data_IF_942602543771
#
_entry.id   IF_942602543771
#
_cell.length_a   1.000
_cell.length_b   1.000
_cell.length_c   1.000
_cell.angle_alpha   90.00
_cell.angle_beta   90.00
_cell.angle_gamma   90.00
#
_symmetry.space_group_name_H-M   'P 1'
#
loop_
_entity.id
_entity.type
_entity.pdbx_description
1 polymer ?
#
# COMPACT_ATOMS: atom_id res chain seq x y z
N UNK A 1 22.22 0.43 9.52
CA UNK A 1 21.60 0.39 10.95
C UNK A 1 20.43 1.13 11.50
N UNK A 2 19.95 0.81 12.25
CA UNK A 2 18.88 1.91 12.71
C UNK A 2 18.91 1.91 13.87
N UNK A 3 18.92 3.08 14.60
CA UNK A 3 19.10 3.78 16.34
C UNK A 3 17.58 4.25 16.76
N UNK A 4 17.73 3.39 17.85
CA UNK A 4 16.38 3.70 18.30
C UNK A 4 16.48 4.36 20.04
N UNK A 5 15.27 5.28 20.14
CA UNK A 5 15.40 6.22 21.81
C UNK A 5 15.35 5.02 22.67
N UNK A 6 16.26 5.06 23.68
CA UNK A 6 15.90 4.42 24.81
C UNK A 6 15.13 4.61 25.73
N UNK A 7 14.46 5.94 25.91
CA UNK A 7 12.80 6.17 26.10
C UNK A 7 11.89 5.47 26.16
N UNK A 8 11.65 4.52 25.31
CA UNK A 8 10.92 3.61 25.58
C UNK A 8 9.89 3.77 24.06
N UNK A 9 9.86 4.75 23.64
CA UNK A 9 8.87 5.50 22.53
C UNK A 9 9.12 4.91 20.73
N UNK A 10 10.13 3.97 21.08
CA UNK A 10 10.56 3.39 19.72
C UNK A 10 10.83 4.29 18.70
N UNK A 11 11.07 5.68 19.24
CA UNK A 11 11.58 6.50 17.90
C UNK A 11 12.80 6.34 17.01
N UNK A 12 13.14 6.82 16.14
CA UNK A 12 14.36 6.84 15.63
C UNK A 12 15.35 8.24 16.03
N UNK A 13 16.54 8.09 16.55
CA UNK A 13 17.42 8.62 16.55
C UNK A 13 18.32 8.81 15.54
N UNK A 14 18.77 7.71 14.81
CA UNK A 14 19.74 7.63 13.90
C UNK A 14 19.80 6.51 12.89
N UNK A 15 19.71 6.78 11.27
CA UNK A 15 20.01 5.71 10.40
C UNK A 15 21.13 5.95 9.42
N UNK A 16 22.23 4.88 9.47
CA UNK A 16 23.50 5.00 9.12
C UNK A 16 23.54 3.83 8.06
N UNK A 17 24.43 3.66 7.19
CA UNK A 17 25.02 2.33 6.48
C UNK A 17 25.67 1.68 7.77
N UNK A 18 25.10 0.43 6.63
CA UNK A 18 25.75 -0.59 7.73
C UNK A 18 27.02 -1.21 6.97
N UNK A 19 28.52 -1.17 7.74
CA UNK A 19 29.54 -1.36 7.38
C UNK A 19 29.44 -2.53 7.34
N UNK A 20 29.70 -3.82 7.58
CA UNK A 20 29.97 -5.40 7.09
C UNK A 20 29.00 -5.74 6.09
N UNK A 21 27.37 -4.89 5.79
CA UNK A 21 26.91 -5.18 4.50
C UNK A 21 27.74 -5.25 3.53
N UNK A 22 27.71 -6.32 2.83
CA UNK A 22 28.79 -7.03 1.49
C UNK A 22 29.20 -6.00 0.04
N UNK A 23 27.35 -5.03 -0.39
CA UNK A 23 27.57 -4.57 -1.31
C UNK A 23 28.01 -3.12 -1.18
N UNK A 24 27.41 -2.34 -0.21
CA UNK A 24 27.85 -1.07 0.31
C UNK A 24 28.47 -0.53 1.16
N UNK A 25 29.22 -1.91 1.70
CA UNK A 25 30.37 -1.55 3.12
C UNK A 25 29.74 -0.07 4.01
N UNK A 26 28.69 0.02 4.26
CA UNK A 26 28.28 1.36 4.84
C UNK A 26 28.29 2.69 4.26
N UNK A 27 28.40 2.28 2.57
CA UNK A 27 28.15 3.74 2.21
C UNK A 27 26.58 4.20 1.59
N UNK A 28 26.20 5.24 2.02
CA UNK A 28 24.83 5.63 1.41
C UNK A 28 24.97 6.82 0.52
N UNK A 29 23.64 6.81 -0.60
CA UNK A 29 24.11 8.38 -1.40
C UNK A 29 22.98 8.83 -0.37
N UNK A 30 22.67 10.25 -1.60
CA UNK A 30 21.77 11.17 -0.76
C UNK A 30 20.23 10.47 -0.52
N UNK A 31 20.09 10.17 -1.04
CA UNK A 31 18.46 9.53 -0.46
C UNK A 31 18.41 8.08 0.66
N UNK A 32 19.70 7.74 0.48
CA UNK A 32 19.74 6.65 1.71
C UNK A 32 19.82 7.46 3.22
N UNK A 33 21.08 8.44 3.06
CA UNK A 33 21.79 8.68 4.33
C UNK A 33 20.22 9.85 4.85
N UNK A 34 19.32 10.56 4.02
CA UNK A 34 18.19 11.02 4.41
C UNK A 34 17.15 10.37 5.02
N UNK A 35 17.11 8.96 5.60
CA UNK A 35 16.06 8.24 5.62
C UNK A 35 15.87 8.22 7.03
N UNK A 36 16.51 9.08 7.99
CA UNK A 36 15.79 9.38 9.21
C UNK A 36 14.65 10.46 9.10
N UNK A 37 15.14 11.25 7.74
CA UNK A 37 14.15 12.67 7.80
C UNK A 37 13.04 12.36 7.32
N UNK A 38 13.11 10.94 6.70
CA UNK A 38 11.49 9.98 6.02
C UNK A 38 10.71 9.54 6.73
N UNK A 39 11.59 8.94 7.94
CA UNK A 39 10.33 7.81 8.97
C UNK A 39 9.93 8.91 10.30
N UNK A 40 11.08 9.95 10.53
CA UNK A 40 10.58 11.02 11.36
C UNK A 40 10.54 12.34 10.73
N UNK A 41 9.62 12.45 10.17
CA UNK A 41 8.59 13.50 9.58
C UNK A 41 6.96 14.33 9.83
N UNK A 42 6.60 15.24 10.47
CA UNK A 42 5.72 15.59 10.84
C UNK A 42 4.25 15.65 9.77
N UNK A 43 5.30 15.53 8.71
CA UNK A 43 3.77 15.24 7.52
C UNK A 43 3.43 14.37 7.19
N UNK A 44 3.73 12.95 7.63
CA UNK A 44 3.23 11.92 7.84
C UNK A 44 1.99 11.66 7.85
N UNK A 45 0.73 11.10 7.05
CA UNK A 45 -0.12 10.69 7.20
C UNK A 45 -0.29 9.65 8.87
N UNK A 46 -1.09 10.11 9.69
CA UNK A 46 -0.94 9.30 11.15
C UNK A 46 -2.22 8.53 11.22
N UNK A 47 -3.56 8.86 10.62
CA UNK A 47 -4.78 8.76 10.52
C UNK A 47 -5.46 8.83 9.43
N UNK A 48 -6.43 7.93 8.93
CA UNK A 48 -7.12 7.62 7.68
C UNK A 48 -8.09 9.13 7.59
N UNK A 49 -8.29 9.21 6.16
CA UNK A 49 -8.40 10.55 5.75
C UNK A 49 -9.64 10.37 4.68
N UNK A 50 -11.16 10.68 5.27
CA UNK A 50 -12.19 10.59 3.98
C UNK A 50 -12.55 11.66 3.45
N UNK A 51 -12.98 11.88 2.49
CA UNK A 51 -12.91 13.12 1.09
C UNK A 51 -14.60 12.70 0.36
N UNK A 52 -15.43 13.08 1.12
CA UNK A 52 -16.90 13.19 0.58
C UNK A 52 -17.39 13.81 -1.44
N UNK A 53 -17.81 12.86 -1.67
CA UNK A 53 -18.27 13.14 -3.03
C UNK A 53 -18.94 14.45 -2.73
N UNK A 54 -18.44 15.43 -4.29
CA UNK A 54 -18.13 16.90 -3.99
C UNK A 54 -17.40 17.61 -3.13
N UNK A 55 -17.26 17.47 -1.93
CA UNK A 55 -16.12 18.11 -1.02
C UNK A 55 -15.01 18.34 -1.32
N UNK A 56 -14.79 19.83 -0.80
CA UNK A 56 -13.05 20.03 -1.01
C UNK A 56 -12.06 19.94 0.48
N UNK A 57 -12.52 19.37 1.34
CA UNK A 57 -12.21 19.44 2.41
C UNK A 57 -11.76 17.45 2.75
N UNK A 58 -10.36 17.42 3.19
CA UNK A 58 -10.61 16.09 3.91
C UNK A 58 -11.15 16.20 5.44
N UNK A 59 -11.51 14.77 6.29
CA UNK A 59 -11.99 14.19 7.28
C UNK A 59 -10.81 13.40 8.06
N UNK A 60 -10.58 13.50 9.04
CA UNK A 60 -10.26 12.77 10.18
C UNK A 60 -10.98 11.73 10.24
N UNK A 61 -11.38 9.90 10.11
CA UNK A 61 -11.96 9.08 10.02
C UNK A 61 -10.98 7.65 11.36
N UNK A 62 -11.90 7.20 11.17
CA UNK A 62 -11.42 5.94 12.60
C UNK A 62 -10.99 4.77 11.63
N UNK A 63 -10.50 3.64 11.77
CA UNK A 63 -9.83 2.81 11.27
C UNK A 63 -10.89 1.98 10.82
N UNK A 64 -11.72 1.45 11.65
CA UNK A 64 -13.06 0.71 11.66
C UNK A 64 -13.77 1.15 10.67
N UNK A 65 -14.04 2.41 11.10
CA UNK A 65 -15.20 3.32 9.78
C UNK A 65 -14.38 3.50 8.63
N UNK A 66 -13.38 3.87 8.30
CA UNK A 66 -12.78 3.65 6.84
C UNK A 66 -12.73 2.31 6.52
N UNK A 67 -12.62 1.12 7.13
CA UNK A 67 -12.29 -0.40 6.03
C UNK A 67 -13.37 -0.77 6.14
N UNK A 68 -14.22 -0.46 7.03
CA UNK A 68 -15.68 -0.93 6.94
C UNK A 68 -16.42 -0.46 5.60
N UNK A 69 -16.30 0.58 5.25
CA UNK A 69 -16.71 1.44 4.04
C UNK A 69 -15.87 1.22 2.48
N UNK A 70 -14.54 0.96 2.89
CA UNK A 70 -13.98 0.51 1.52
C UNK A 70 -14.41 -0.93 1.13
N UNK A 71 -14.88 -1.59 2.33
CA UNK A 71 -15.33 -3.44 1.93
C UNK A 71 -16.67 -3.07 1.48
N UNK A 72 -17.14 -1.91 2.34
CA UNK A 72 -19.23 -2.18 0.91
C UNK A 72 -18.89 -1.83 0.04
N UNK A 73 -18.14 -0.86 -0.28
CA UNK A 73 -18.11 -0.65 -1.62
C UNK A 73 -17.23 -1.32 -2.73
N UNK A 74 -16.09 -2.25 -2.27
CA UNK A 74 -15.43 -2.82 -2.92
C UNK A 74 -16.51 -4.28 -3.27
N UNK A 75 -17.41 -4.60 -2.29
CA UNK A 75 -18.20 -5.68 -2.46
C UNK A 75 -19.52 -5.16 -3.58
N UNK A 76 -19.91 -4.04 -3.12
CA UNK A 76 -21.18 -3.64 -4.09
C UNK A 76 -20.48 -3.62 -5.83
N UNK A 77 -19.21 -2.93 -5.45
CA UNK A 77 -18.77 -2.81 -7.14
C UNK A 77 -18.29 -3.98 -7.71
N UNK A 78 -18.15 -5.53 -6.57
CA UNK A 78 -17.96 -5.95 -7.82
C UNK A 78 -19.23 -7.56 -8.08
N UNK A 79 -20.25 -6.87 -6.78
CA UNK A 79 -21.33 -8.05 -7.09
C UNK A 79 -22.19 -7.53 -8.17
N UNK A 80 -21.96 -6.08 -8.80
CA UNK A 80 -22.42 -5.77 -9.71
C UNK A 80 -21.89 -5.20 -11.01
N UNK A 81 -20.96 -6.09 -10.80
CA UNK A 81 -20.31 -6.21 -12.28
C UNK A 81 -19.19 -7.91 -12.15
N UNK A 82 -19.41 -8.60 -11.63
CA UNK A 82 -19.08 -10.01 -11.67
C UNK A 82 -19.41 -10.85 -12.65
N UNK A 83 -18.43 -11.05 -13.63
CA UNK A 83 -18.25 -12.31 -15.09
C UNK A 83 -18.25 -13.40 -14.85
N UNK A 84 -19.24 -14.24 -14.39
CA UNK A 84 -18.92 -15.51 -14.39
C UNK A 84 -18.42 -16.10 -15.76
N UNK A 85 -19.50 -15.96 -16.95
CA UNK A 85 -19.23 -16.00 -17.94
C UNK A 85 -18.62 -14.72 -19.20
N UNK A 86 -18.01 -15.25 -19.72
CA UNK A 86 -17.73 -14.07 -20.91
C UNK A 86 -18.99 -14.45 -21.96
N UNK A 87 -18.45 -13.02 -23.16
CA UNK A 87 -19.53 -13.15 -24.15
C UNK A 87 -19.41 -14.07 -25.12
N UNK A 88 -18.62 -15.24 -25.03
CA UNK A 88 -18.37 -16.30 -25.78
C UNK A 88 -18.74 -17.36 -25.01
N UNK A 89 -19.49 -17.51 -23.62
CA UNK A 89 -19.68 -18.35 -22.81
C UNK A 89 -18.71 -19.59 -22.12
N UNK A 90 -17.67 -18.79 -22.31
CA UNK A 90 -16.06 -19.27 -21.51
C UNK A 90 -16.70 -19.03 -19.56
N UNK A 91 -15.99 -19.65 -19.15
CA UNK A 91 -15.84 -19.33 -17.50
C UNK A 91 -14.65 -18.59 -17.05
N UNK A 92 -15.40 -17.27 -16.54
CA UNK A 92 -14.12 -16.58 -16.52
C UNK A 92 -13.77 -15.93 -14.63
N UNK A 93 -14.44 -15.98 -14.42
CA UNK A 93 -14.77 -15.62 -12.40
C UNK A 93 -14.36 -13.96 -12.25
N UNK A 94 -14.24 -13.24 -13.35
CA UNK A 94 -13.46 -12.22 -13.00
C UNK A 94 -14.45 -10.54 -12.90
N UNK A 95 -13.83 -9.61 -12.28
CA UNK A 95 -14.19 -8.36 -12.01
C UNK A 95 -13.45 -7.38 -13.18
N UNK A 96 -14.12 -6.36 -13.94
CA UNK A 96 -13.80 -5.66 -14.89
C UNK A 96 -13.35 -3.84 -14.47
N UNK A 97 -14.07 -3.43 -13.50
CA UNK A 97 -14.04 -1.85 -12.98
C UNK A 97 -13.89 -1.81 -11.81
N UNK A 98 -12.93 -2.62 -11.45
CA UNK A 98 -11.88 -2.64 -10.40
C UNK A 98 -10.64 -2.51 -10.73
N UNK A 99 -9.85 -1.27 -10.32
CA UNK A 99 -8.43 -1.84 -10.82
C UNK A 99 -7.47 -1.59 -9.44
N UNK A 100 -6.01 -2.24 -9.65
CA UNK A 100 -5.20 -1.85 -8.95
C UNK A 100 -3.79 -1.25 -9.13
N UNK A 101 -3.29 -0.29 -9.16
CA UNK A 101 -1.82 -0.17 -9.50
C UNK A 101 -1.04 -0.39 -8.03
N UNK A 102 0.11 -1.58 -8.09
CA UNK A 102 0.35 -1.91 -6.59
C UNK A 102 1.60 -1.14 -6.56
N UNK A 103 2.59 -1.61 -5.74
CA UNK A 103 3.84 -1.19 -5.64
C UNK A 103 4.60 -2.25 -5.38
N UNK A 104 6.04 -1.76 -6.12
CA UNK A 104 7.37 -2.77 -5.43
C UNK A 104 8.40 -1.85 -4.64
N UNK A 105 7.35 -0.60 -3.47
CA UNK A 105 8.39 -0.19 -2.38
C UNK A 105 7.62 -0.91 -1.14
N UNK A 106 6.16 -2.23 -1.15
CA UNK A 106 6.12 -3.01 -0.33
C UNK A 106 7.04 -4.25 -0.19
N UNK A 107 7.26 -4.77 0.77
CA UNK A 107 7.75 -5.99 1.26
C UNK A 107 6.88 -6.82 0.37
N UNK A 108 7.79 -8.01 -0.12
CA UNK A 108 7.89 -9.30 -0.57
C UNK A 108 6.31 -9.94 -0.31
N UNK A 109 6.22 -9.96 1.20
CA UNK A 109 5.36 -10.79 1.65
C UNK A 109 3.80 -10.22 1.77
N UNK A 110 4.03 -8.94 2.02
CA UNK A 110 2.83 -8.16 1.67
C UNK A 110 2.63 -7.63 0.10
N UNK A 111 3.53 -8.13 -1.25
CA UNK A 111 2.87 -8.00 -2.24
C UNK A 111 2.44 -9.23 -2.72
N UNK A 112 2.57 -10.51 -2.18
CA UNK A 112 2.12 -11.90 -2.20
C UNK A 112 0.64 -12.12 -1.34
N UNK A 113 0.96 -11.48 -0.54
CA UNK A 113 -0.87 -11.54 0.14
C UNK A 113 -1.22 -10.21 -0.72
N UNK A 114 -1.14 -9.09 -1.12
CA UNK A 114 -1.69 -8.19 -1.63
C UNK A 114 -2.62 -8.60 -3.14
N UNK A 115 -1.68 -9.63 -3.97
CA UNK A 115 -2.29 -9.79 -5.54
C UNK A 115 -3.10 -11.12 -5.29
N UNK A 116 -2.80 -11.81 -3.98
CA UNK A 116 -3.80 -13.02 -3.56
C UNK A 116 -5.03 -12.45 -3.45
N UNK A 117 -5.12 -11.70 -2.58
CA UNK A 117 -6.60 -11.06 -2.18
C UNK A 117 -7.48 -10.62 -3.10
N UNK A 118 -6.76 -9.15 -4.60
CA UNK A 118 -6.73 -8.88 -5.36
C UNK A 118 -7.41 -9.99 -6.45
N UNK A 119 -6.57 -11.29 -6.59
CA UNK A 119 -7.33 -12.18 -7.40
C UNK A 119 -8.53 -12.99 -6.96
N UNK A 120 -8.66 -12.92 -5.74
CA UNK A 120 -9.38 -13.72 -5.16
C UNK A 120 -10.54 -13.28 -4.51
N UNK A 121 -10.33 -11.40 -5.15
CA UNK A 121 -11.49 -10.91 -5.20
C UNK A 121 -12.12 -10.72 -6.59
N UNK A 122 -11.36 -11.37 -8.07
CA UNK A 122 -11.73 -12.05 -9.49
C UNK A 122 -11.75 -10.60 -10.17
N UNK A 123 -10.19 -9.58 -9.49
CA UNK A 123 -10.17 -8.48 -10.24
C UNK A 123 -8.56 -9.00 -11.61
N UNK A 124 -8.62 -8.65 -12.11
CA UNK A 124 -7.79 -8.50 -13.75
C UNK A 124 -6.73 -7.48 -13.76
N UNK A 125 -7.12 -6.45 -13.76
CA UNK A 125 -6.25 -5.16 -14.08
C UNK A 125 -5.74 -5.04 -12.59
N UNK A 126 -4.38 -5.92 -12.49
CA UNK A 126 -3.65 -5.89 -11.93
C UNK A 126 -2.22 -5.75 -11.71
N UNK A 127 -1.16 -4.06 -12.12
CA UNK A 127 -0.27 -3.65 -12.75
C UNK A 127 0.29 -2.69 -11.45
N UNK A 128 1.67 -2.58 -11.38
CA UNK A 128 2.53 -1.43 -11.05
C UNK A 128 4.02 -1.17 -11.56
N UNK A 129 4.90 -0.88 -10.88
CA UNK A 129 5.91 0.15 -11.37
C UNK A 129 6.54 -1.10 -12.66
N UNK A 130 7.04 -2.46 -12.65
CA UNK A 130 7.85 -2.95 -13.34
C UNK A 130 7.11 -3.14 -14.72
N UNK A 131 6.11 -2.26 -14.61
CA UNK A 131 5.27 -2.50 -16.38
C UNK A 131 5.94 -1.51 -17.56
N UNK A 132 6.12 -0.35 -16.66
CA UNK A 132 7.28 0.72 -17.49
C UNK A 132 8.81 0.73 -17.47
#
# INVERSE_FOLDING_TARGET
IVHTSKKGDGRVINIEGDPDHVINRGSLCSKGASLSQLTENENRLVEPMYRAPYSKKWKRVSWDWALTEIAKKVKATRDASFEHKNAKGQVVNRVTNIVSVGSAAMDNEECWIYQAMLRALGLVYVEHQARI
#
